data_IF_855043892640
#
_entry.id   IF_855043892640
#
_cell.length_a   1.000
_cell.length_b   1.000
_cell.length_c   1.000
_cell.angle_alpha   90.00
_cell.angle_beta   90.00
_cell.angle_gamma   90.00
#
_symmetry.space_group_name_H-M   'P 1'
#
loop_
_entity.id
_entity.type
_entity.pdbx_description
1 polymer ?
#
# COMPACT_ATOMS: atom_id res chain seq x y z
N UNK A 1 2.63 6.71 -3.01
CA UNK A 1 2.90 8.10 -3.57
C UNK A 1 2.37 8.01 -4.58
N UNK A 2 1.50 8.90 -5.06
CA UNK A 2 0.64 9.31 -6.57
C UNK A 2 1.38 10.60 -7.29
N UNK A 3 1.75 9.81 -8.21
CA UNK A 3 2.20 10.90 -9.35
C UNK A 3 1.08 11.01 -10.86
N UNK A 4 0.52 12.32 -10.32
CA UNK A 4 -0.13 12.81 -11.57
C UNK A 4 0.51 13.59 -12.90
N UNK A 5 0.31 12.25 -13.69
CA UNK A 5 1.00 12.61 -15.01
C UNK A 5 0.12 13.51 -16.16
N UNK A 6 1.12 14.67 -16.93
CA UNK A 6 0.20 15.28 -18.06
C UNK A 6 -0.81 14.95 -19.40
N UNK A 7 -0.05 13.70 -19.67
CA UNK A 7 -0.01 12.81 -20.68
C UNK A 7 0.29 11.13 -20.59
N UNK A 8 -0.70 10.42 -21.26
CA UNK A 8 0.33 9.49 -20.78
C UNK A 8 1.33 8.24 -21.00
N UNK A 9 2.25 7.81 -20.82
CA UNK A 9 3.35 7.47 -20.88
C UNK A 9 3.24 6.30 -22.33
N UNK A 10 4.14 6.58 -22.69
CA UNK A 10 4.57 5.77 -23.90
C UNK A 10 4.52 4.05 -23.96
N UNK A 11 3.85 3.55 -24.58
CA UNK A 11 3.82 2.51 -24.67
C UNK A 11 5.28 1.75 -25.23
N UNK A 12 5.54 0.66 -24.93
CA UNK A 12 7.38 0.13 -24.79
C UNK A 12 6.95 -1.47 -25.07
N UNK A 13 8.06 -1.95 -26.31
CA UNK A 13 7.80 -3.20 -26.23
C UNK A 13 7.95 -4.08 -25.16
N UNK A 14 7.35 -5.44 -24.68
CA UNK A 14 7.57 -6.11 -23.41
C UNK A 14 5.70 -6.23 -23.36
N UNK A 15 5.53 -6.23 -21.94
CA UNK A 15 4.44 -7.12 -21.74
C UNK A 15 3.25 -5.75 -21.93
N UNK A 16 1.74 -6.47 -21.77
CA UNK A 16 0.64 -5.78 -22.33
C UNK A 16 1.00 -4.68 -21.03
N UNK A 17 -0.01 -3.08 -21.78
CA UNK A 17 -0.62 -2.17 -20.62
C UNK A 17 -1.25 -3.19 -18.76
N UNK A 18 -1.00 -2.98 -17.83
CA UNK A 18 -1.40 -3.56 -17.03
C UNK A 18 -1.80 -2.72 -16.31
N UNK A 19 -3.21 -2.74 -14.80
CA UNK A 19 -3.41 -1.71 -14.08
C UNK A 19 -2.54 -1.75 -12.97
N UNK A 20 -1.78 -2.86 -12.75
CA UNK A 20 -1.08 -3.17 -12.00
C UNK A 20 0.41 -3.62 -12.25
N UNK A 21 1.20 -3.45 -11.44
CA UNK A 21 2.94 -3.33 -12.59
C UNK A 21 3.51 -3.19 -11.03
N UNK A 22 4.61 -4.29 -11.47
CA UNK A 22 5.98 -4.92 -10.87
C UNK A 22 6.53 -4.66 -10.81
N UNK A 23 7.75 -3.74 -10.53
CA UNK A 23 9.13 -3.39 -11.29
C UNK A 23 9.91 -4.24 -10.41
N UNK A 24 10.57 -5.64 -11.77
CA UNK A 24 11.36 -6.34 -10.71
C UNK A 24 12.95 -5.41 -10.33
N UNK A 25 13.45 -6.21 -9.11
CA UNK A 25 14.99 -5.63 -8.60
C UNK A 25 14.05 -4.11 -7.88
N UNK A 26 13.57 -3.93 -7.67
CA UNK A 26 13.07 -2.18 -7.07
C UNK A 26 12.99 -2.80 -5.29
N UNK A 27 12.90 -1.58 -4.63
CA UNK A 27 12.38 -1.88 -3.33
C UNK A 27 11.38 -1.12 -3.54
N UNK A 28 10.38 -0.80 -4.34
CA UNK A 28 9.06 -0.49 -4.19
C UNK A 28 8.16 -1.98 -4.45
N UNK A 29 6.80 -2.12 -4.10
CA UNK A 29 6.08 -3.08 -4.66
C UNK A 29 5.19 -3.03 -6.07
N UNK A 30 6.05 -1.71 -7.10
CA UNK A 30 5.40 -1.74 -8.19
C UNK A 30 4.73 0.00 -7.91
N UNK A 31 3.49 -0.19 -9.16
CA UNK A 31 2.93 0.80 -8.98
C UNK A 31 1.20 0.22 -9.52
N UNK A 32 0.38 1.13 -9.43
CA UNK A 32 -0.96 0.77 -9.91
C UNK A 32 -1.05 1.93 -11.00
N UNK A 33 -1.34 1.74 -11.77
CA UNK A 33 -2.42 2.72 -12.99
C UNK A 33 -3.61 3.01 -12.86
N UNK A 34 -4.01 4.55 -12.47
CA UNK A 34 -5.76 4.83 -12.43
C UNK A 34 -5.96 4.76 -13.41
N UNK A 35 -5.59 4.31 -14.61
CA UNK A 35 -6.55 4.84 -15.75
C UNK A 35 -7.15 3.44 -15.77
N UNK A 36 -6.97 2.02 -15.36
CA UNK A 36 -7.94 1.03 -15.36
C UNK A 36 -9.32 1.50 -14.55
N UNK A 37 -9.67 2.67 -13.74
CA UNK A 37 -10.81 3.44 -13.37
C UNK A 37 -12.07 3.98 -14.36
N UNK A 38 -11.31 4.00 -15.62
CA UNK A 38 -11.87 4.22 -16.54
C UNK A 38 -12.65 3.58 -17.64
N UNK A 39 -13.70 3.57 -18.26
CA UNK A 39 -14.35 2.55 -18.88
C UNK A 39 -13.71 3.00 -20.59
N UNK A 40 -13.20 4.38 -20.77
CA UNK A 40 -12.93 4.83 -22.00
C UNK A 40 -11.53 3.99 -22.14
N UNK A 41 -11.32 3.69 -23.34
CA UNK A 41 -10.23 2.80 -24.05
C UNK A 41 -8.90 3.95 -24.22
N UNK A 42 -9.63 5.25 -24.54
CA UNK A 42 -8.54 6.34 -25.16
C UNK A 42 -7.44 6.20 -24.15
N UNK A 43 -6.28 6.31 -24.24
CA UNK A 43 -5.24 6.89 -23.02
C UNK A 43 -5.44 7.96 -23.37
N UNK A 44 -4.47 8.03 -22.10
CA UNK A 44 -5.14 9.97 -21.23
C UNK A 44 -4.22 10.24 -20.38
N UNK A 45 -3.94 11.37 -19.53
CA UNK A 45 -3.38 12.15 -18.74
C UNK A 45 -4.50 10.91 -17.44
N UNK A 46 -3.65 10.49 -16.63
CA UNK A 46 -3.54 9.15 -15.45
C UNK A 46 -2.69 9.80 -14.33
N UNK A 47 -3.18 8.82 -12.86
CA UNK A 47 -2.64 9.14 -11.95
C UNK A 47 -1.94 7.77 -11.58
N UNK A 48 -0.36 7.63 -11.35
CA UNK A 48 0.54 6.52 -10.75
C UNK A 48 0.52 6.52 -9.38
N UNK A 49 0.09 5.49 -9.04
CA UNK A 49 -0.20 5.11 -7.65
C UNK A 49 0.94 4.20 -7.42
N UNK A 50 2.52 4.22 -6.58
CA UNK A 50 3.47 3.86 -6.07
C UNK A 50 3.21 3.37 -5.14
N UNK A 51 3.69 2.43 -4.11
CA UNK A 51 4.24 1.75 -3.30
C UNK A 51 5.17 1.42 -2.54
N UNK A 52 5.88 2.16 -1.45
CA UNK A 52 7.41 1.68 -0.80
C UNK A 52 6.63 0.90 0.34
N UNK A 53 6.53 0.02 0.57
CA UNK A 53 6.75 -0.93 2.27
C UNK A 53 8.19 -0.82 2.55
N UNK A 54 8.03 -0.46 4.08
CA UNK A 54 9.38 -0.46 4.79
C UNK A 54 8.95 -1.38 6.36
N UNK A 55 8.71 -2.46 5.93
CA UNK A 55 8.65 -3.55 6.95
C UNK A 55 9.94 -4.64 7.03
N UNK A 56 9.96 -5.39 7.86
CA UNK A 56 11.14 -5.68 8.45
C UNK A 56 11.55 -6.15 6.62
N UNK A 57 12.76 -6.14 6.36
CA UNK A 57 13.77 -6.79 5.44
C UNK A 57 14.35 -8.00 5.83
N UNK A 58 14.48 -9.29 4.73
CA UNK A 58 15.75 -9.15 4.73
C UNK A 58 16.98 -8.95 4.27
N UNK A 59 16.64 -8.19 3.47
CA UNK A 59 18.04 -7.09 2.50
C UNK A 59 18.55 -6.12 3.10
N UNK A 60 17.89 -5.45 4.00
CA UNK A 60 18.42 -4.43 4.61
C UNK A 60 18.43 -4.28 6.64
N UNK A 61 18.20 -5.38 6.43
CA UNK A 61 17.63 -6.00 8.14
C UNK A 61 17.24 -4.78 9.13
N UNK A 62 16.57 -3.90 8.37
CA UNK A 62 15.57 -3.12 9.23
C UNK A 62 14.37 -3.71 9.67
N UNK A 63 14.23 -3.42 10.97
CA UNK A 63 12.93 -3.83 11.87
C UNK A 63 11.77 -3.23 11.30
N UNK A 64 10.59 -3.35 11.77
CA UNK A 64 9.48 -2.50 11.13
C UNK A 64 9.55 -0.80 11.71
N UNK A 65 10.06 -0.97 13.11
CA UNK A 65 9.99 0.19 14.71
C UNK A 65 11.14 1.18 12.97
N UNK A 66 12.22 0.82 13.04
CA UNK A 66 13.32 1.79 12.13
C UNK A 66 12.35 2.23 10.39
N UNK A 67 12.21 1.09 9.70
CA UNK A 67 11.51 1.59 8.80
C UNK A 67 10.15 2.01 8.96
N UNK A 68 9.04 2.08 10.10
CA UNK A 68 8.68 3.44 10.28
C UNK A 68 9.38 4.77 10.80
N UNK A 69 10.49 4.39 11.40
CA UNK A 69 10.62 5.91 11.68
C UNK A 69 11.25 6.67 10.57
N UNK A 70 12.30 5.85 9.42
CA UNK A 70 12.64 6.10 7.93
C UNK A 70 11.46 6.99 8.03
N UNK A 71 10.35 6.32 7.60
CA UNK A 71 9.11 6.91 6.87
C UNK A 71 9.08 7.90 7.39
N UNK A 72 8.89 8.54 9.04
CA UNK A 72 8.41 10.24 8.93
C UNK A 72 9.64 11.17 9.22
N UNK A 73 10.82 10.31 9.31
CA UNK A 73 11.85 11.36 9.08
C UNK A 73 12.62 12.23 8.00
N UNK A 74 12.54 10.93 7.09
CA UNK A 74 12.84 11.04 5.51
C UNK A 74 12.20 12.28 5.04
N UNK A 75 12.53 13.18 4.14
CA UNK A 75 12.31 14.63 3.63
C UNK A 75 11.25 13.89 2.31
N UNK A 76 9.82 15.15 2.02
CA UNK A 76 9.24 14.64 0.80
C UNK A 76 10.06 14.43 -0.45
N UNK A 77 10.93 15.20 -0.80
CA UNK A 77 12.39 14.94 -1.65
C UNK A 77 12.66 14.00 -1.75
N UNK A 78 13.25 12.78 -0.88
CA UNK A 78 13.40 11.46 -0.63
C UNK A 78 12.66 10.35 -1.18
N UNK A 79 11.45 10.89 -0.51
CA UNK A 79 10.43 9.91 -1.41
C UNK A 79 9.95 10.03 -2.79
N UNK A 80 9.66 11.21 -3.40
CA UNK A 80 9.75 12.03 -4.78
C UNK A 80 11.07 11.06 -5.33
N UNK A 81 12.06 11.28 -4.93
CA UNK A 81 13.53 11.12 -5.91
C UNK A 81 13.53 9.54 -6.20
N UNK A 82 12.68 8.73 -4.95
CA UNK A 82 13.04 7.41 -5.04
C UNK A 82 11.91 7.07 -6.07
N UNK A 83 10.69 7.14 -6.36
CA UNK A 83 9.83 7.28 -6.96
C UNK A 83 10.03 7.48 -8.47
N UNK A 84 10.89 8.56 -8.73
CA UNK A 84 11.14 8.92 -10.03
C UNK A 84 12.07 7.84 -10.58
N UNK A 85 13.09 7.71 -9.74
CA UNK A 85 13.90 6.64 -10.20
C UNK A 85 13.98 5.44 -10.52
N UNK A 86 12.88 4.89 -9.60
CA UNK A 86 12.60 3.78 -9.77
C UNK A 86 11.13 3.48 -10.93
N UNK A 87 10.26 4.32 -11.29
CA UNK A 87 9.56 4.32 -12.61
C UNK A 87 10.08 5.07 -13.39
N UNK A 88 11.44 5.41 -13.26
CA UNK A 88 11.76 5.95 -14.84
C UNK A 88 12.62 4.93 -15.69
N UNK A 89 13.16 3.92 -14.70
CA UNK A 89 13.64 2.33 -15.48
C UNK A 89 12.68 1.59 -16.63
N UNK A 90 11.28 1.82 -16.03
CA UNK A 90 9.90 1.06 -17.47
C UNK A 90 9.80 2.19 -17.93
N UNK A 91 10.05 3.02 -17.39
CA UNK A 91 9.47 4.53 -18.13
C UNK A 91 10.17 5.80 -18.30
N UNK A 92 11.24 6.00 -19.15
CA UNK A 92 11.74 6.57 -19.29
C UNK A 92 12.06 8.23 -19.56
N UNK A 93 9.98 8.31 -19.72
CA UNK A 93 9.66 9.74 -19.83
C UNK A 93 8.68 9.79 -18.75
N UNK A 94 9.19 9.42 -17.11
CA UNK A 94 8.39 9.40 -16.36
C UNK A 94 8.34 10.80 -15.96
N UNK A 95 9.64 10.89 -15.74
CA UNK A 95 10.06 12.19 -15.31
C UNK A 95 9.36 13.52 -15.80
N UNK A 96 9.11 13.36 -16.89
CA UNK A 96 9.30 14.89 -17.98
C UNK A 96 7.63 14.74 -17.75
N UNK A 97 6.43 13.66 -17.72
CA UNK A 97 5.21 13.43 -17.53
C UNK A 97 4.35 13.72 -16.25
N UNK A 98 5.62 13.89 -14.82
CA UNK A 98 4.62 14.21 -14.34
C UNK A 98 4.69 15.41 -13.63
N UNK A 99 3.75 15.99 -13.10
CA UNK A 99 2.93 17.65 -13.06
C UNK A 99 2.98 17.82 -11.58
N UNK A 100 2.58 16.74 -10.50
CA UNK A 100 2.37 16.65 -9.31
C UNK A 100 2.82 15.60 -8.76
N UNK A 101 3.33 15.43 -7.56
CA UNK A 101 3.92 13.86 -6.51
C UNK A 101 3.08 14.56 -5.49
N UNK A 102 1.61 13.83 -4.55
CA UNK A 102 1.34 13.69 -3.52
C UNK A 102 2.12 12.31 -2.69
N UNK A 103 2.86 12.49 -1.56
CA UNK A 103 3.32 11.73 -0.58
C UNK A 103 2.39 11.21 0.74
N UNK A 104 1.70 10.32 0.74
CA UNK A 104 1.00 9.61 1.73
C UNK A 104 1.42 8.18 2.47
N UNK A 105 1.89 9.00 3.98
CA UNK A 105 2.87 8.29 4.97
C UNK A 105 1.80 7.30 5.53
N UNK A 106 2.01 5.90 5.51
CA UNK A 106 1.31 5.23 6.58
C UNK A 106 1.94 4.88 7.66
N UNK A 107 2.09 5.10 8.88
CA UNK A 107 3.07 4.40 9.84
C UNK A 107 2.28 3.05 10.25
N UNK A 108 1.49 3.07 10.27
CA UNK A 108 0.82 1.57 10.70
C UNK A 108 -0.09 0.81 9.16
N UNK A 109 0.49 0.12 8.15
CA UNK A 109 -0.40 0.25 7.08
C UNK A 109 -0.98 -1.09 7.23
N UNK A 110 -0.33 -2.07 7.58
CA UNK A 110 -0.56 -3.85 7.30
C UNK A 110 0.05 -3.76 8.76
N UNK A 111 -0.84 -5.19 9.51
CA UNK A 111 -0.02 -6.35 10.20
C UNK A 111 0.75 -7.20 9.47
N UNK A 112 1.86 -7.38 10.37
CA UNK A 112 2.63 -8.40 9.95
C UNK A 112 2.29 -9.92 10.29
N UNK A 113 2.17 -10.55 9.59
CA UNK A 113 1.94 -12.09 9.84
C UNK A 113 2.94 -13.06 10.20
N UNK A 114 3.38 -12.53 11.61
CA UNK A 114 4.90 -13.26 12.26
C UNK A 114 4.20 -14.85 12.73
N UNK A 115 5.15 -15.84 12.44
CA UNK A 115 4.98 -17.47 13.41
C UNK A 115 4.42 -16.66 14.40
N UNK A 116 3.59 -17.57 15.13
CA UNK A 116 3.16 -17.57 16.09
C UNK A 116 1.83 -16.48 16.50
N UNK A 117 1.52 -15.94 15.79
CA UNK A 117 0.76 -14.35 16.42
C UNK A 117 -0.39 -15.44 16.25
N UNK A 118 -0.90 -15.79 15.28
CA UNK A 118 -2.74 -16.36 15.76
C UNK A 118 -2.84 -16.76 17.15
N UNK A 119 -1.86 -17.21 18.01
CA UNK A 119 -1.74 -17.82 19.23
C UNK A 119 -2.45 -16.88 20.44
N UNK A 120 -2.06 -15.73 19.84
CA UNK A 120 -2.16 -14.27 20.81
C UNK A 120 -3.28 -13.67 19.86
N UNK A 121 -3.79 -13.78 19.21
CA UNK A 121 -5.54 -13.16 18.19
C UNK A 121 -6.69 -13.83 18.96
N UNK A 122 -7.64 -13.27 19.22
CA UNK A 122 -8.89 -13.64 19.64
C UNK A 122 -9.01 -14.48 18.48
N UNK A 123 -9.67 -15.28 19.09
CA UNK A 123 -10.63 -16.26 18.31
C UNK A 123 -12.27 -15.93 17.71
N UNK A 124 -11.93 -16.25 16.48
CA UNK A 124 -13.10 -15.61 15.71
C UNK A 124 -14.55 -15.90 16.32
N UNK A 125 -14.46 -17.14 16.82
CA UNK A 125 -15.57 -17.88 17.40
C UNK A 125 -16.28 -18.06 18.74
N UNK A 126 -14.91 -17.35 19.20
CA UNK A 126 -14.87 -16.96 20.93
C UNK A 126 -15.69 -15.93 21.61
N UNK A 127 -16.09 -15.88 22.80
CA UNK A 127 -16.46 -14.38 23.21
C UNK A 127 -15.64 -13.60 23.41
N UNK A 128 -14.13 -13.79 22.90
CA UNK A 128 -13.09 -13.00 22.50
C UNK A 128 -12.95 -12.31 21.53
N UNK A 129 -13.68 -12.75 20.34
CA UNK A 129 -14.09 -12.42 19.19
C UNK A 129 -14.78 -10.76 19.18
N UNK A 130 -15.14 -10.68 20.23
CA UNK A 130 -15.64 -9.42 20.58
C UNK A 130 -14.88 -8.75 21.05
N UNK A 131 -13.67 -7.85 20.72
CA UNK A 131 -13.00 -6.98 21.39
C UNK A 131 -13.93 -5.61 22.45
N UNK A 132 -14.16 -5.95 23.58
CA UNK A 132 -14.99 -4.66 24.25
C UNK A 132 -14.09 -4.46 25.41
N UNK A 133 -13.96 -2.96 25.54
CA UNK A 133 -13.41 -2.67 26.79
C UNK A 133 -14.52 -1.96 27.23
N UNK A 134 -15.95 -2.49 28.29
CA UNK A 134 -16.70 -1.20 28.59
C UNK A 134 -17.81 -0.97 27.45
N UNK A 135 -17.83 0.34 26.98
CA UNK A 135 -18.71 0.83 25.94
C UNK A 135 -17.83 1.38 24.52
N UNK A 136 -16.89 0.48 24.31
CA UNK A 136 -15.10 0.79 23.26
C UNK A 136 -15.51 -0.71 22.85
N UNK A 137 -15.77 -0.75 21.75
CA UNK A 137 -16.23 -1.77 20.73
C UNK A 137 -14.61 -1.57 19.70
N UNK A 138 -13.70 -2.70 19.52
CA UNK A 138 -12.65 -2.38 18.27
C UNK A 138 -13.12 -2.85 17.27
N UNK A 139 -12.90 -3.06 15.96
CA UNK A 139 -13.33 -3.55 15.25
C UNK A 139 -12.31 -3.06 14.07
N UNK A 140 -10.93 -4.31 13.56
CA UNK A 140 -10.26 -3.81 12.86
C UNK A 140 -9.35 -5.39 11.88
N UNK A 141 -8.62 -5.29 11.40
CA UNK A 141 -8.59 -6.28 10.23
C UNK A 141 -7.28 -6.79 10.66
N UNK A 142 -6.56 -6.13 11.44
CA UNK A 142 -5.66 -6.47 12.54
C UNK A 142 -5.84 -7.29 13.78
N UNK A 143 -7.05 -7.47 13.77
CA UNK A 143 -7.41 -8.76 14.88
C UNK A 143 -7.34 -10.02 14.35
N UNK A 144 -7.55 -9.84 13.44
CA UNK A 144 -7.47 -11.21 12.49
C UNK A 144 -5.90 -11.30 12.24
N UNK A 145 -4.56 -10.51 11.69
CA UNK A 145 -4.02 -10.74 11.31
C UNK A 145 -3.70 -10.44 9.58
N UNK A 146 -5.22 -10.32 9.42
CA UNK A 146 -5.03 -10.41 7.61
C UNK A 146 -5.23 -8.53 7.31
N UNK A 147 -4.50 -8.07 6.65
CA UNK A 147 -5.13 -6.42 6.76
C UNK A 147 -6.06 -6.04 5.26
N UNK A 148 -6.91 -7.20 4.94
CA UNK A 148 -7.53 -7.30 3.80
C UNK A 148 -9.32 -6.93 3.74
N UNK A 149 -9.63 -6.77 2.73
CA UNK A 149 -11.16 -5.85 3.45
C UNK A 149 -12.50 -6.39 3.79
N UNK A 150 -12.34 -7.83 3.63
CA UNK A 150 -13.06 -9.06 4.41
C UNK A 150 -13.01 -9.24 5.54
N UNK A 151 -11.60 -8.94 6.15
CA UNK A 151 -11.63 -9.14 7.74
C UNK A 151 -12.20 -7.66 8.75
N UNK A 152 -11.61 -6.36 7.69
CA UNK A 152 -12.07 -5.25 8.15
C UNK A 152 -13.51 -5.40 8.57
N UNK A 153 -14.22 -5.96 6.69
CA UNK A 153 -15.54 -6.06 6.98
C UNK A 153 -16.48 -7.13 7.63
N UNK A 154 -16.07 -8.25 7.86
CA UNK A 154 -16.49 -9.41 9.19
C UNK A 154 -16.15 -8.42 11.05
N UNK A 155 -15.38 -7.82 11.05
CA UNK A 155 -15.15 -7.22 12.30
C UNK A 155 -16.02 -6.01 12.64
N UNK A 156 -16.42 -5.41 11.68
CA UNK A 156 -17.19 -4.27 11.85
C UNK A 156 -18.66 -4.46 11.98
N UNK A 157 -19.09 -5.59 10.95
CA UNK A 157 -20.31 -6.31 11.02
C UNK A 157 -20.91 -6.86 12.29
N UNK A 158 -19.67 -7.67 12.89
CA UNK A 158 -19.78 -8.53 14.47
C UNK A 158 -19.73 -7.40 15.28
N UNK A 159 -18.77 -6.25 15.37
CA UNK A 159 -19.14 -5.23 16.42
C UNK A 159 -20.58 -4.70 16.21
N UNK A 160 -20.89 -3.76 15.23
CA UNK A 160 -22.11 -3.68 15.20
C UNK A 160 -23.71 -4.24 15.77
N UNK A 161 -23.37 -5.76 15.66
CA UNK A 161 -24.54 -6.80 15.87
C UNK A 161 -24.53 -6.51 17.88
N UNK A 162 -23.45 -5.84 18.22
CA UNK A 162 -23.40 -6.59 19.91
C UNK A 162 -23.32 -5.04 20.18
N UNK A 163 -23.90 -3.73 19.78
CA UNK A 163 -24.19 -2.28 20.38
C UNK A 163 -25.81 -2.42 20.18
#
# INVERSE_FOLDING_TARGET
ANAHLRAPLKDRPGAAPSWDNVVFGTQGLGYVDAGHQRLDPTPQATVLSWYRPLGPSRWDGASGREGRQHLLDAPWTHWRDQMIGELSVPHPDFAQQVTRIDITRYGHAMAIPTPGLRAHLPQPDGPAGQLRAGRLAFAHADWSGYSIFEEAFTRGHLAGKTL
#
